data_IF_621180702823
#
_entry.id   IF_621180702823
#
_cell.length_a   1.000
_cell.length_b   1.000
_cell.length_c   1.000
_cell.angle_alpha   90.00
_cell.angle_beta   90.00
_cell.angle_gamma   90.00
#
_symmetry.space_group_name_H-M   'P 1'
#
loop_
_entity.id
_entity.type
_entity.pdbx_description
1 polymer ?
#
# COMPACT_ATOMS: atom_id res chain seq x y z
N UNK A 1 12.16 0.99 -16.56
CA UNK A 1 11.81 1.81 -17.20
C UNK A 1 10.72 2.47 -16.51
N UNK A 2 10.45 3.80 -16.57
CA UNK A 2 9.39 4.48 -15.60
C UNK A 2 8.39 5.20 -16.48
N UNK A 3 7.24 5.22 -15.83
CA UNK A 3 6.52 6.10 -16.85
C UNK A 3 5.91 7.43 -15.74
N UNK A 4 5.84 8.62 -16.10
CA UNK A 4 5.19 9.53 -15.54
C UNK A 4 4.25 10.22 -16.00
N UNK A 5 3.31 10.53 -15.19
CA UNK A 5 2.35 11.07 -15.81
C UNK A 5 1.90 12.69 -15.14
N UNK A 6 1.53 13.67 -15.98
CA UNK A 6 1.41 14.72 -15.64
C UNK A 6 0.06 15.12 -15.80
N UNK A 7 -1.20 16.02 -14.90
CA UNK A 7 -2.61 16.20 -15.19
C UNK A 7 -2.96 17.53 -15.11
N UNK A 8 -3.07 18.04 -16.14
CA UNK A 8 -3.59 19.66 -15.68
C UNK A 8 -5.44 19.88 -15.99
N UNK A 9 -5.54 20.47 -14.57
CA UNK A 9 -7.13 20.69 -14.35
C UNK A 9 -7.59 21.83 -15.29
N UNK A 10 -8.16 21.49 -16.07
CA UNK A 10 -9.80 22.68 -16.59
C UNK A 10 -10.92 22.43 -15.84
N UNK A 11 -11.17 21.72 -15.07
CA UNK A 11 -12.73 21.98 -14.31
C UNK A 11 -12.34 21.92 -12.88
N UNK A 12 -13.33 22.48 -11.96
CA UNK A 12 -13.17 22.61 -10.68
C UNK A 12 -12.96 21.00 -10.17
N UNK A 13 -13.67 20.12 -10.75
CA UNK A 13 -12.99 18.37 -10.44
C UNK A 13 -11.85 17.81 -10.45
N UNK A 14 -11.58 18.55 -11.68
CA UNK A 14 -10.16 18.08 -11.96
C UNK A 14 -9.17 18.76 -11.29
N UNK A 15 -9.48 19.70 -10.63
CA UNK A 15 -8.81 20.36 -9.55
C UNK A 15 -8.54 20.17 -8.18
N UNK A 16 -10.26 19.48 -8.02
CA UNK A 16 -9.85 18.61 -6.59
C UNK A 16 -9.26 17.43 -6.81
N UNK A 17 -9.26 16.92 -8.11
CA UNK A 17 -8.47 15.13 -8.12
C UNK A 17 -6.99 15.57 -8.39
N UNK A 18 -6.73 16.84 -9.16
CA UNK A 18 -5.10 16.80 -8.94
C UNK A 18 -4.69 17.34 -7.34
N UNK A 19 -5.32 18.25 -6.51
CA UNK A 19 -4.72 18.11 -5.35
C UNK A 19 -4.96 16.82 -4.73
N UNK A 20 -5.89 16.02 -4.92
CA UNK A 20 -5.85 14.79 -4.35
C UNK A 20 -4.86 13.78 -4.36
N UNK A 21 -4.61 13.76 -5.50
CA UNK A 21 -3.16 13.23 -6.23
C UNK A 21 -1.97 13.67 -6.00
N UNK A 22 -1.76 14.45 -6.44
CA UNK A 22 -0.66 15.39 -5.42
C UNK A 22 0.10 14.94 -3.99
N UNK A 23 -1.29 15.09 -2.77
CA UNK A 23 -1.33 14.49 -1.62
C UNK A 23 -0.52 12.99 -1.36
N UNK A 24 -1.82 12.53 -1.91
CA UNK A 24 -1.10 11.00 -2.26
C UNK A 24 0.07 10.74 -2.98
N UNK A 25 0.75 11.34 -3.79
CA UNK A 25 1.80 11.09 -4.32
C UNK A 25 2.89 11.30 -3.28
N UNK A 26 2.69 12.84 -2.53
CA UNK A 26 3.88 13.07 -1.65
C UNK A 26 3.65 12.14 -0.54
N UNK A 27 2.65 11.74 0.18
CA UNK A 27 2.68 10.91 1.00
C UNK A 27 3.23 9.16 0.92
N UNK A 28 2.99 8.78 -1.14
CA UNK A 28 3.48 7.69 -1.23
C UNK A 28 4.94 7.41 -1.74
N UNK A 29 5.65 9.18 -1.61
CA UNK A 29 7.00 9.22 -2.17
C UNK A 29 7.96 8.62 -0.97
N UNK A 30 7.48 8.92 0.03
CA UNK A 30 8.31 8.70 1.45
C UNK A 30 8.98 7.36 1.34
N UNK A 31 8.09 6.20 0.56
CA UNK A 31 8.31 4.46 0.03
C UNK A 31 8.77 4.64 -1.41
N UNK A 32 8.27 5.48 -2.15
CA UNK A 32 8.86 4.89 -3.70
C UNK A 32 10.36 5.59 -3.69
N UNK A 33 10.64 6.47 -2.90
CA UNK A 33 12.35 7.38 -3.33
C UNK A 33 13.25 6.24 -3.27
N UNK A 34 13.13 5.17 -2.41
CA UNK A 34 14.07 4.02 -2.33
C UNK A 34 14.18 3.13 -3.16
N UNK A 35 13.06 2.96 -3.55
CA UNK A 35 12.62 2.00 -5.06
C UNK A 35 12.88 2.12 -6.26
N UNK A 36 12.67 3.98 -6.09
CA UNK A 36 12.72 4.49 -8.03
C UNK A 36 13.81 5.22 -7.79
N UNK A 37 15.26 4.70 -8.74
CA UNK A 37 16.16 5.38 -8.59
C UNK A 37 16.48 7.00 -9.74
N UNK A 38 15.23 7.35 -9.08
CA UNK A 38 15.05 8.92 -10.31
C UNK A 38 15.13 9.87 -8.77
N UNK A 39 15.61 11.41 -9.13
CA UNK A 39 15.16 12.22 -7.96
C UNK A 39 14.38 12.92 -8.84
N UNK A 40 13.03 12.85 -7.84
CA UNK A 40 12.20 13.73 -8.22
C UNK A 40 11.85 14.70 -6.68
N UNK A 41 11.63 16.10 -6.92
CA UNK A 41 11.76 17.63 -6.12
C UNK A 41 10.14 17.44 -5.99
N UNK A 42 9.96 15.81 -5.00
CA UNK A 42 8.35 15.93 -4.34
C UNK A 42 8.85 16.13 -2.80
N UNK A 43 7.97 17.01 -2.11
CA UNK A 43 7.85 17.15 -0.73
C UNK A 43 7.73 15.48 -0.13
N UNK A 44 8.33 14.84 0.88
CA UNK A 44 7.56 13.80 1.42
C UNK A 44 6.16 14.37 2.14
N UNK A 45 5.49 13.75 2.86
CA UNK A 45 4.45 13.99 3.42
C UNK A 45 4.57 12.71 4.83
N UNK A 46 5.19 13.24 6.11
CA UNK A 46 5.48 12.45 6.93
C UNK A 46 4.55 11.66 7.53
N UNK A 47 2.87 12.07 7.00
CA UNK A 47 1.41 12.04 7.58
C UNK A 47 1.20 10.31 7.04
N UNK A 48 2.00 8.90 7.82
CA UNK A 48 1.67 7.66 7.02
C UNK A 48 0.77 6.73 7.71
N UNK A 49 -0.39 7.49 8.87
CA UNK A 49 -1.56 6.92 9.15
C UNK A 49 -1.99 6.03 7.94
N UNK A 50 -2.59 5.02 8.36
CA UNK A 50 -3.76 4.27 7.22
C UNK A 50 -5.27 5.40 7.38
N UNK A 51 -5.39 5.54 6.11
CA UNK A 51 -6.59 6.07 5.57
C UNK A 51 -7.51 5.57 5.22
N UNK A 52 -9.27 5.62 4.69
CA UNK A 52 -9.64 5.17 4.01
C UNK A 52 -9.48 4.93 2.54
N UNK A 53 -8.60 5.57 2.03
CA UNK A 53 -8.15 5.13 0.62
C UNK A 53 -7.04 3.80 0.22
N UNK A 54 -6.29 3.50 1.61
CA UNK A 54 -5.47 2.82 1.95
C UNK A 54 -5.94 1.62 2.17
N UNK A 55 -6.52 1.48 2.91
CA UNK A 55 -7.66 0.58 3.31
C UNK A 55 -8.54 -0.04 1.96
N UNK A 56 -9.14 0.96 1.30
CA UNK A 56 -9.69 0.17 -0.23
C UNK A 56 -8.56 -0.55 -1.28
N UNK A 57 -7.52 0.24 -1.14
CA UNK A 57 -5.97 -0.27 -1.96
C UNK A 57 -5.74 -1.25 -1.30
N UNK A 58 -5.22 -1.37 0.07
CA UNK A 58 -5.72 -2.67 0.91
C UNK A 58 -6.48 -4.04 0.47
N UNK A 59 -7.70 -3.60 0.43
CA UNK A 59 -8.60 -4.49 -0.13
C UNK A 59 -9.06 -5.10 -1.53
N UNK A 60 -8.31 -3.99 -2.18
CA UNK A 60 -7.58 -4.58 -4.14
C UNK A 60 -7.03 -5.13 -4.29
N UNK A 61 -5.96 -5.06 -3.12
CA UNK A 61 -4.51 -5.86 -3.38
C UNK A 61 -4.57 -7.02 -3.09
N UNK A 62 -5.58 -7.55 -1.62
CA UNK A 62 -6.08 -8.82 -1.43
C UNK A 62 -6.84 -9.49 -1.82
N UNK A 63 -8.08 -8.82 -2.35
CA UNK A 63 -9.28 -9.94 -3.39
C UNK A 63 -9.72 -9.55 -4.79
N UNK A 64 -8.35 -8.88 -4.78
CA UNK A 64 -8.58 -8.27 -6.86
C UNK A 64 -7.30 -8.52 -7.30
N UNK A 65 -6.92 -8.41 -8.31
CA UNK A 65 -5.90 -7.94 -8.89
C UNK A 65 -4.98 -6.91 -9.34
N UNK A 66 -4.70 -6.39 -8.25
CA UNK A 66 -4.24 -5.40 -7.89
C UNK A 66 -2.62 -5.27 -8.16
N UNK A 67 -1.82 -4.71 -8.82
CA UNK A 67 -0.38 -5.15 -8.40
C UNK A 67 -0.03 -4.48 -7.74
N UNK A 68 1.34 -5.10 -7.58
CA UNK A 68 2.18 -4.96 -6.21
C UNK A 68 2.65 -3.62 -5.68
N UNK A 69 3.41 -3.29 -6.68
CA UNK A 69 3.69 -1.87 -6.73
C UNK A 69 3.04 -0.35 -6.50
N UNK A 70 1.61 -0.64 -6.96
CA UNK A 70 1.01 0.37 -6.55
C UNK A 70 -0.25 -0.06 -5.61
N UNK A 71 0.13 -0.82 -4.65
CA UNK A 71 -0.30 -0.98 -3.43
C UNK A 71 1.06 -1.02 -2.18
N UNK A 72 2.16 -1.33 -2.98
CA UNK A 72 3.42 -1.05 -1.74
C UNK A 72 3.35 0.17 -0.72
N UNK A 73 2.96 1.23 -1.09
CA UNK A 73 3.24 2.26 0.33
C UNK A 73 2.01 1.83 1.34
N UNK A 74 0.81 1.91 0.82
CA UNK A 74 -0.27 1.13 1.84
C UNK A 74 0.26 -0.37 2.71
N UNK A 75 1.02 -1.00 2.15
CA UNK A 75 1.45 -2.19 2.50
C UNK A 75 2.31 -1.99 3.83
N UNK A 76 3.51 -0.71 3.38
CA UNK A 76 4.51 -0.69 4.33
C UNK A 76 3.98 0.35 5.88
N UNK A 77 2.55 1.20 5.47
CA UNK A 77 1.65 1.99 6.31
C UNK A 77 0.78 1.26 6.93
N UNK A 78 0.79 -0.23 6.38
CA UNK A 78 -0.09 -1.08 7.24
C UNK A 78 0.43 -1.89 8.31
N UNK A 79 1.66 -2.43 7.62
CA UNK A 79 3.56 -2.66 9.02
C UNK A 79 2.99 -1.69 9.94
N UNK A 80 3.84 -0.18 9.74
CA UNK A 80 3.78 0.23 10.78
C UNK A 80 2.60 0.78 11.99
N UNK A 81 1.47 0.15 11.53
CA UNK A 81 0.05 0.53 12.14
C UNK A 81 -0.52 -0.78 12.69
N UNK A 82 0.18 -1.97 12.73
CA UNK A 82 -0.12 -3.49 12.63
C UNK A 82 0.67 -3.87 13.83
N UNK A 83 1.27 -3.54 14.90
CA UNK A 83 1.69 -3.42 16.23
C UNK A 83 0.86 -2.69 16.96
N UNK A 84 0.22 -1.82 16.30
CA UNK A 84 -1.10 -1.13 17.56
C UNK A 84 -1.76 -1.45 17.64
N UNK A 85 -2.45 -2.28 16.39
CA UNK A 85 -3.63 -2.77 15.64
C UNK A 85 -3.60 -4.01 16.28
N UNK A 86 -3.03 -5.03 16.49
CA UNK A 86 -2.99 -6.42 16.92
C UNK A 86 -1.57 -6.65 18.00
N UNK A 87 -2.34 -7.18 18.60
CA UNK A 87 -1.16 -7.62 19.45
C UNK A 87 -0.29 -9.01 19.62
N UNK A 88 -0.69 -9.34 18.13
CA UNK A 88 -0.11 -10.63 17.62
C UNK A 88 0.82 -10.63 16.62
N UNK A 89 1.86 -11.65 16.72
CA UNK A 89 2.55 -11.65 15.84
C UNK A 89 2.31 -11.11 14.16
N UNK A 90 3.19 -10.34 14.03
CA UNK A 90 3.08 -10.54 12.40
C UNK A 90 3.76 -11.63 11.74
N UNK A 91 2.78 -11.95 10.54
CA UNK A 91 3.45 -12.35 9.88
C UNK A 91 4.72 -12.07 9.06
N UNK A 92 5.48 -12.97 8.74
CA UNK A 92 6.58 -12.50 8.35
C UNK A 92 7.08 -12.31 7.33
N UNK A 93 6.68 -12.30 6.36
CA UNK A 93 5.92 -11.51 4.89
C UNK A 93 6.01 -10.08 4.81
N UNK A 94 5.16 -10.17 6.02
CA UNK A 94 4.66 -8.40 6.03
C UNK A 94 5.50 -7.70 6.95
N UNK A 95 6.29 -8.47 7.60
CA UNK A 95 7.50 -7.68 8.49
C UNK A 95 8.75 -7.50 7.51
N UNK A 96 9.29 -7.90 6.17
CA UNK A 96 9.74 -7.60 5.24
C UNK A 96 10.11 -6.50 4.37
N UNK A 97 8.32 -5.86 4.38
CA UNK A 97 8.49 -4.66 3.73
C UNK A 97 8.61 -3.81 4.45
N UNK A 98 8.99 -2.57 3.19
CA UNK A 98 9.49 -1.48 4.22
C UNK A 98 10.76 -1.57 4.00
N UNK A 99 11.84 -2.66 4.14
CA UNK A 99 13.06 -2.83 4.50
C UNK A 99 14.02 -2.21 3.38
N UNK A 100 15.08 -1.36 3.21
CA UNK A 100 16.09 -0.93 1.78
C UNK A 100 16.25 -2.29 1.50
N UNK A 101 16.02 -3.58 1.71
CA UNK A 101 16.71 -4.91 1.22
C UNK A 101 15.90 -4.86 -0.30
N UNK A 102 16.90 -5.76 -1.13
CA UNK A 102 16.44 -5.94 -2.88
C UNK A 102 14.81 -6.52 -2.50
N UNK A 103 14.26 -6.96 -3.57
CA UNK A 103 12.93 -7.79 -3.90
C UNK A 103 13.61 -9.39 -3.80
N UNK A 104 14.79 -9.44 -3.92
CA UNK A 104 15.31 -11.02 -3.86
C UNK A 104 16.01 -11.55 -2.53
N UNK A 105 16.48 -10.01 -1.72
CA UNK A 105 16.66 -10.27 0.29
C UNK A 105 15.25 -10.89 0.41
N UNK A 106 14.45 -10.47 0.26
CA UNK A 106 12.98 -10.71 0.69
C UNK A 106 12.55 -12.10 0.53
N UNK A 107 12.56 -12.84 -1.16
CA UNK A 107 12.42 -13.54 -1.90
C UNK A 107 13.17 -14.68 -1.08
N UNK A 108 14.85 -14.16 -0.65
CA UNK A 108 15.11 -15.41 0.00
C UNK A 108 15.11 -15.14 1.22
N UNK A 109 14.88 -14.35 2.10
CA UNK A 109 14.64 -14.59 4.15
C UNK A 109 13.10 -14.99 3.86
N UNK A 110 12.41 -14.60 3.16
CA UNK A 110 11.04 -15.73 3.05
C UNK A 110 11.29 -17.24 2.77
N UNK A 111 12.41 -17.59 2.28
CA UNK A 111 12.22 -18.92 1.48
C UNK A 111 11.66 -19.25 0.46
N UNK A 112 11.40 -18.00 -0.66
CA UNK A 112 9.96 -18.34 -1.78
C UNK A 112 10.96 -18.46 -2.76
N UNK A 113 10.26 -19.68 -3.63
CA UNK A 113 10.77 -19.58 -4.80
C UNK A 113 11.18 -18.62 -6.42
N UNK A 114 10.45 -17.63 -5.70
CA UNK A 114 10.39 -16.15 -6.57
C UNK A 114 8.97 -15.23 -6.01
N UNK A 115 8.93 -14.27 -6.56
CA UNK A 115 8.45 -13.19 -6.45
C UNK A 115 7.17 -13.55 -6.92
N UNK A 116 6.45 -14.11 -7.63
CA UNK A 116 5.03 -14.52 -7.90
C UNK A 116 4.37 -15.30 -6.69
N UNK A 117 5.29 -15.94 -5.97
CA UNK A 117 4.96 -16.71 -4.24
C UNK A 117 4.87 -15.34 -3.29
N UNK A 118 5.74 -14.96 -3.26
CA UNK A 118 5.66 -13.60 -2.35
C UNK A 118 4.82 -13.04 -2.47
N UNK A 119 4.05 -12.22 -3.62
CA UNK A 119 2.86 -11.26 -3.91
C UNK A 119 1.66 -12.46 -3.58
N UNK A 120 1.49 -13.68 -3.24
CA UNK A 120 0.81 -14.73 -3.98
C UNK A 120 0.57 -14.69 -1.20
N UNK A 121 1.64 -14.97 -1.34
CA UNK A 121 1.82 -14.57 0.30
C UNK A 121 1.09 -13.73 1.08
N UNK A 122 1.71 -12.63 0.41
CA UNK A 122 1.56 -11.34 1.10
C UNK A 122 0.30 -10.79 0.79
N UNK A 123 -0.63 -11.32 0.42
CA UNK A 123 -2.10 -11.10 -0.62
C UNK A 123 -2.91 -12.19 0.59
N UNK A 124 -2.41 -13.34 1.05
CA UNK A 124 -3.15 -14.07 2.20
C UNK A 124 -3.05 -13.42 3.39
N UNK A 125 -1.40 -12.80 4.09
CA UNK A 125 -1.45 -12.27 4.71
C UNK A 125 -2.28 -11.51 4.81
N UNK A 126 -2.46 -10.13 4.02
CA UNK A 126 -3.46 -9.02 3.93
C UNK A 126 -4.59 -9.77 4.59
N UNK A 127 -5.37 -10.34 3.74
CA UNK A 127 -6.55 -10.74 3.72
C UNK A 127 -6.98 -11.58 5.16
N UNK A 128 -6.02 -12.09 6.11
CA UNK A 128 -6.24 -12.05 6.86
C UNK A 128 -6.17 -10.84 7.80
N UNK A 129 -5.60 -10.08 7.61
CA UNK A 129 -5.62 -8.65 8.32
C UNK A 129 -6.90 -8.02 8.12
N UNK A 130 -7.09 -8.10 7.23
CA UNK A 130 -8.35 -7.16 6.67
C UNK A 130 -9.38 -8.08 7.32
N UNK A 131 -9.58 -9.17 7.41
CA UNK A 131 -10.94 -10.42 7.60
C UNK A 131 -10.68 -9.91 9.43
N UNK A 132 -9.92 -9.84 10.21
CA UNK A 132 -9.39 -9.77 11.61
C UNK A 132 -9.63 -8.39 11.72
N UNK A 133 -9.79 -7.05 11.12
CA UNK A 133 -9.96 -5.69 11.22
C UNK A 133 -11.35 -6.14 10.99
N UNK A 134 -11.61 -6.34 10.28
CA UNK A 134 -13.55 -6.32 10.19
C UNK A 134 -14.42 -6.76 11.03
N UNK A 135 -13.62 -7.80 11.78
CA UNK A 135 -14.75 -8.04 13.12
C UNK A 135 -13.95 -7.48 14.25
N UNK A 136 -12.92 -6.57 14.31
CA UNK A 136 -12.05 -5.38 15.54
C UNK A 136 -13.22 -4.35 15.10
N UNK A 137 -13.23 -3.56 14.03
CA UNK A 137 -13.68 -2.02 14.04
C UNK A 137 -14.84 -2.71 12.76
N UNK A 138 -16.37 -1.92 12.95
CA UNK A 138 -17.02 -1.50 11.92
C UNK A 138 -16.46 -0.51 11.03
N UNK A 139 -15.42 -0.21 10.13
CA UNK A 139 -15.11 0.59 9.50
C UNK A 139 -15.53 0.30 7.37
N UNK A 140 -16.51 -0.76 7.55
CA UNK A 140 -16.83 -0.81 6.44
C UNK A 140 -17.64 -0.05 5.99
N UNK A 141 -18.07 1.25 6.01
CA UNK A 141 -19.33 1.37 5.26
C UNK A 141 -19.63 0.65 3.71
N UNK A 142 -20.49 -0.12 3.86
CA UNK A 142 -21.11 -0.87 2.79
C UNK A 142 -21.41 -0.16 1.85
N UNK A 143 -20.72 -0.15 0.67
CA UNK A 143 -21.17 0.51 -0.53
C UNK A 143 -20.50 -0.90 -1.75
N UNK A 144 -21.53 -2.09 -1.37
CA UNK A 144 -21.40 -3.13 -2.43
C UNK A 144 -22.82 -3.15 -2.88
N UNK A 145 -24.02 -2.59 -2.03
CA UNK A 145 -25.23 -2.89 -2.70
C UNK A 145 -25.10 -1.37 -2.95
N UNK A 146 -25.26 -1.24 -4.24
CA UNK A 146 -26.53 -0.87 -5.47
C UNK A 146 -25.98 -0.77 -6.80
N UNK A 147 -26.29 -1.70 -7.79
CA UNK A 147 -26.45 -2.01 -9.20
C UNK A 147 -28.18 -2.49 -8.90
#
# INVERSE_FOLDING_TARGET
SYAAMAIYAISARGKRLQIELVAKLARNWLWLRDKISISLPISTNDDQKLDQHDWQLLSGFAFAHRPYDASYPSLCRLKQQLPDLFDHPLPPTVKLLGLPDNEWQIINKAHLTGKQTLIKQLRADVQIILQLCAIQTPLFPSTLDSV
#
